data_IF_383926794867
#
_entry.id   IF_383926794867
#
_cell.length_a   1.000
_cell.length_b   1.000
_cell.length_c   1.000
_cell.angle_alpha   90.00
_cell.angle_beta   90.00
_cell.angle_gamma   90.00
#
_symmetry.space_group_name_H-M   'P 1'
#
loop_
_entity.id
_entity.type
_entity.pdbx_description
1 polymer ?
#
# COMPACT_ATOMS: atom_id res chain seq x y z
N UNK A 1 -21.59 -3.21 13.06
CA UNK A 1 -21.40 -4.08 12.00
C UNK A 1 -20.43 -4.23 11.81
N UNK A 2 -19.79 -5.32 11.08
CA UNK A 2 -18.62 -5.94 11.24
C UNK A 2 -17.94 -5.47 9.95
N UNK A 3 -16.54 -4.50 10.59
CA UNK A 3 -15.81 -3.76 9.69
C UNK A 3 -14.35 -4.87 8.80
N UNK A 4 -14.84 -5.01 7.66
CA UNK A 4 -13.79 -6.49 6.78
C UNK A 4 -12.88 -5.44 5.85
N UNK A 5 -11.55 -5.62 6.49
CA UNK A 5 -10.58 -5.96 5.22
C UNK A 5 -9.41 -6.40 4.82
N UNK A 6 -9.19 -6.38 3.92
CA UNK A 6 -8.14 -7.48 3.26
C UNK A 6 -6.78 -6.97 2.73
N UNK A 7 -6.24 -8.03 1.87
CA UNK A 7 -5.16 -7.91 1.21
C UNK A 7 -5.26 -8.98 -0.37
N UNK A 8 -5.10 -8.24 -1.20
CA UNK A 8 -5.17 -8.57 -2.56
C UNK A 8 -3.52 -9.07 -2.65
N UNK A 9 -2.99 -10.51 -3.67
CA UNK A 9 -2.03 -10.42 -4.46
C UNK A 9 -2.05 -12.13 -4.72
N UNK A 10 -1.07 -12.61 -5.53
CA UNK A 10 -1.20 -13.43 -5.80
C UNK A 10 -0.59 -15.08 -5.56
N UNK A 11 0.39 -14.81 -4.39
CA UNK A 11 1.00 -15.92 -3.52
C UNK A 11 0.93 -14.75 -1.98
N UNK A 12 -0.38 -15.29 -1.25
CA UNK A 12 -0.47 -15.14 0.00
C UNK A 12 -0.56 -16.18 1.17
N UNK A 13 0.08 -17.20 0.90
CA UNK A 13 0.28 -18.31 1.56
C UNK A 13 0.92 -18.31 3.44
N UNK A 14 2.24 -16.96 2.72
CA UNK A 14 2.81 -16.67 4.29
C UNK A 14 2.28 -15.04 4.58
N UNK A 15 1.43 -14.85 3.95
CA UNK A 15 1.56 -13.43 4.55
C UNK A 15 1.31 -12.97 5.89
N UNK A 16 1.87 -11.88 6.26
CA UNK A 16 2.50 -11.42 7.60
C UNK A 16 1.19 -10.67 7.69
N UNK A 17 0.61 -9.69 6.98
CA UNK A 17 -0.40 -8.69 7.05
C UNK A 17 -1.71 -9.23 7.85
N UNK A 18 -2.23 -10.66 7.60
CA UNK A 18 -3.55 -11.17 8.20
C UNK A 18 -3.62 -11.04 9.32
N UNK A 19 -2.05 -11.91 9.97
CA UNK A 19 -2.42 -12.07 11.55
C UNK A 19 -1.74 -10.74 12.08
N UNK A 20 -1.15 -10.21 11.85
CA UNK A 20 -0.74 -8.79 12.58
C UNK A 20 -1.71 -7.66 12.06
N UNK A 21 -2.88 -7.50 11.62
CA UNK A 21 -3.71 -6.95 11.38
C UNK A 21 -4.78 -7.08 12.77
N UNK A 22 -4.74 -8.63 12.65
CA UNK A 22 -5.93 -9.29 13.19
C UNK A 22 -5.46 -9.01 14.72
N UNK A 23 -4.35 -9.10 15.58
CA UNK A 23 -3.89 -8.50 16.34
C UNK A 23 -3.84 -7.98 16.68
N UNK A 24 -3.59 -6.53 15.80
CA UNK A 24 -3.55 -5.17 16.06
C UNK A 24 -4.87 -4.89 16.64
N UNK A 25 -6.18 -5.48 15.77
CA UNK A 25 -7.48 -4.90 15.83
C UNK A 25 -8.00 -5.40 17.34
N UNK A 26 -7.50 -6.39 18.16
CA UNK A 26 -7.94 -7.38 19.22
C UNK A 26 -6.80 -6.43 20.63
N UNK A 27 -5.89 -6.25 20.26
CA UNK A 27 -5.38 -4.98 20.96
C UNK A 27 -5.86 -3.71 21.09
N UNK A 28 -6.50 -2.92 20.33
CA UNK A 28 -6.90 -1.79 20.10
C UNK A 28 -8.49 -2.39 20.59
N UNK A 29 -8.75 -2.96 20.80
CA UNK A 29 -10.40 -3.00 21.26
C UNK A 29 -11.45 -3.35 19.89
N UNK A 30 -10.80 -3.38 19.11
CA UNK A 30 -11.97 -2.68 17.71
C UNK A 30 -12.11 -4.51 17.50
N UNK A 31 -13.03 -5.37 18.30
CA UNK A 31 -13.54 -6.24 18.04
C UNK A 31 -14.41 -6.52 17.02
N UNK A 32 -14.96 -5.74 16.14
CA UNK A 32 -15.54 -5.77 15.13
C UNK A 32 -14.79 -5.05 13.41
N UNK A 33 -13.69 -5.48 14.16
CA UNK A 33 -12.72 -5.21 12.68
C UNK A 33 -12.08 -6.82 11.96
N UNK A 34 -12.26 -7.42 11.08
CA UNK A 34 -11.27 -8.48 10.67
C UNK A 34 -10.72 -8.22 9.36
N UNK A 35 -9.36 -8.58 9.25
CA UNK A 35 -8.12 -8.63 8.28
C UNK A 35 -8.77 -9.58 7.35
N UNK A 36 -8.42 -10.13 6.08
CA UNK A 36 -8.64 -11.59 5.17
C UNK A 36 -7.33 -11.06 4.36
N UNK A 37 -7.18 -12.58 3.56
CA UNK A 37 -5.96 -12.49 2.38
C UNK A 37 -7.48 -12.65 1.35
N UNK A 38 -7.02 -12.56 0.21
CA UNK A 38 -7.68 -12.97 -1.10
C UNK A 38 -7.10 -13.08 -2.13
N UNK A 39 -6.60 -14.55 -1.90
CA UNK A 39 -5.33 -14.63 -3.56
C UNK A 39 -6.22 -14.32 -4.71
N UNK A 40 -5.65 -13.96 -5.63
CA UNK A 40 -6.59 -13.39 -6.87
C UNK A 40 -4.76 -14.11 -8.31
N UNK A 41 -5.48 -15.18 -8.64
CA UNK A 41 -4.31 -15.90 -9.46
C UNK A 41 -3.90 -14.84 -10.90
N UNK A 42 -4.48 -14.02 -11.27
CA UNK A 42 -4.00 -12.94 -12.29
C UNK A 42 -4.98 -12.17 -12.05
N UNK A 43 -4.13 -10.97 -13.40
CA UNK A 43 -4.92 -9.68 -12.73
C UNK A 43 -6.75 -9.56 -13.63
N UNK A 44 -6.90 -10.61 -14.80
CA UNK A 44 -8.50 -10.82 -15.03
C UNK A 44 -9.40 -10.96 -13.85
N UNK A 45 -9.30 -11.59 -12.46
CA UNK A 45 -9.86 -11.82 -11.62
C UNK A 45 -9.83 -10.41 -10.54
N UNK A 46 -9.18 -9.08 -10.91
CA UNK A 46 -9.35 -7.99 -10.05
C UNK A 46 -10.72 -7.58 -10.13
N UNK A 47 -11.14 -7.20 -11.24
CA UNK A 47 -13.06 -6.84 -11.44
C UNK A 47 -13.80 -7.42 -10.72
N UNK A 48 -13.71 -8.97 -10.91
CA UNK A 48 -14.59 -9.69 -10.02
C UNK A 48 -14.57 -9.46 -8.36
N UNK A 49 -13.09 -9.46 -8.27
CA UNK A 49 -12.90 -9.02 -6.93
C UNK A 49 -13.61 -8.27 -6.29
N UNK A 50 -13.24 -6.89 -6.89
CA UNK A 50 -14.00 -5.26 -6.62
C UNK A 50 -15.21 -5.42 -6.46
N UNK A 51 -16.39 -6.52 -7.59
CA UNK A 51 -17.45 -6.23 -7.80
C UNK A 51 -18.54 -7.46 -6.48
N UNK A 52 -17.52 -8.32 -6.14
CA UNK A 52 -17.63 -9.58 -4.45
C UNK A 52 -17.66 -8.92 -3.51
N UNK A 53 -16.17 -7.73 -2.97
CA UNK A 53 -15.97 -7.52 -1.95
C UNK A 53 -16.57 -6.26 -2.05
N UNK A 54 -17.18 -5.41 -2.25
CA UNK A 54 -17.78 -4.06 -2.59
C UNK A 54 -18.40 -3.44 -0.63
N UNK A 55 -18.30 -4.92 0.25
CA UNK A 55 -18.56 -4.44 1.39
C UNK A 55 -17.53 -3.64 2.00
N UNK A 56 -15.87 -4.40 1.79
CA UNK A 56 -14.25 -3.74 2.52
C UNK A 56 -14.56 -3.04 2.64
N UNK A 57 -14.35 -2.23 3.81
CA UNK A 57 -14.08 -0.45 4.05
C UNK A 57 -12.50 -0.69 3.56
N UNK A 58 -11.63 -0.99 3.01
CA UNK A 58 -10.49 -1.18 2.42
C UNK A 58 -9.93 -2.51 1.82
N UNK A 59 -8.20 -2.51 1.53
CA UNK A 59 -7.64 -3.50 1.16
C UNK A 59 -6.41 -3.08 0.78
N UNK A 60 -5.13 -3.40 1.30
CA UNK A 60 -4.13 -3.73 0.58
C UNK A 60 -3.58 -4.19 -0.26
N UNK A 61 -2.76 -4.18 -1.18
CA UNK A 61 -2.56 -4.62 -2.40
C UNK A 61 -0.38 -5.14 -2.65
N UNK A 62 -0.59 -6.64 -2.96
CA UNK A 62 0.58 -6.46 -3.29
C UNK A 62 1.08 -6.95 -4.48
N UNK A 63 2.07 -7.61 -4.67
CA UNK A 63 2.73 -7.81 -6.12
C UNK A 63 1.85 -9.03 -6.47
N UNK A 64 1.20 -9.31 -7.94
CA UNK A 64 2.02 -8.28 -9.20
C UNK A 64 1.05 -7.20 -9.05
N UNK A 65 -0.25 -7.09 -8.20
CA UNK A 65 -1.51 -6.02 -8.60
C UNK A 65 -1.53 -4.16 -8.43
N UNK A 66 -0.01 -4.14 -7.85
CA UNK A 66 -0.19 -2.63 -7.32
C UNK A 66 0.07 -1.41 -8.34
N UNK A 67 0.12 -1.89 -9.93
CA UNK A 67 0.14 -1.14 -10.98
C UNK A 67 -1.36 -1.93 -11.62
N UNK A 68 -1.55 -3.17 -11.86
CA UNK A 68 -2.60 -3.76 -12.63
C UNK A 68 -4.15 -3.13 -11.97
N UNK A 69 -3.97 -2.73 -10.49
CA UNK A 69 -5.23 -2.16 -9.82
C UNK A 69 -6.05 -0.71 -10.55
N UNK A 70 -4.90 -0.16 -11.02
CA UNK A 70 -5.00 1.52 -11.63
C UNK A 70 -6.49 1.80 -12.62
N UNK A 71 -6.70 0.73 -12.84
CA UNK A 71 -7.56 1.13 -13.82
C UNK A 71 -9.14 1.00 -13.45
N UNK A 72 -9.41 0.41 -12.42
CA UNK A 72 -10.31 0.14 -11.38
C UNK A 72 -10.66 1.17 -10.42
N UNK A 73 -10.26 2.29 -10.14
CA UNK A 73 -10.04 3.25 -9.03
C UNK A 73 -10.99 4.41 -9.55
N UNK A 74 -11.44 4.81 -8.86
CA UNK A 74 -12.31 5.98 -9.19
C UNK A 74 -11.75 7.26 -8.83
N UNK A 75 -10.59 7.41 -8.02
CA UNK A 75 -9.40 8.48 -7.88
C UNK A 75 -8.57 7.25 -7.24
N UNK A 76 -7.56 8.27 -7.41
CA UNK A 76 -6.01 7.98 -6.68
C UNK A 76 -5.18 9.64 -5.70
N UNK A 77 -4.67 9.27 -4.89
CA UNK A 77 -3.46 10.41 -4.53
C UNK A 77 -2.66 10.74 -5.20
N UNK A 78 -2.37 11.89 -4.58
CA UNK A 78 -1.16 12.46 -5.40
C UNK A 78 -0.04 11.70 -5.12
N UNK A 79 0.38 11.01 -4.42
CA UNK A 79 1.24 9.98 -4.07
C UNK A 79 1.10 8.85 -5.08
N UNK A 80 -0.32 8.56 -4.86
CA UNK A 80 -0.25 7.35 -6.43
C UNK A 80 -0.08 7.27 -7.34
N UNK A 81 -0.69 8.68 -7.56
CA UNK A 81 -0.34 9.24 -9.19
C UNK A 81 0.81 9.59 -9.52
N UNK A 82 1.87 10.32 -8.78
CA UNK A 82 2.96 10.47 -9.17
C UNK A 82 3.52 9.34 -8.92
N UNK A 83 3.85 8.22 -8.14
CA UNK A 83 4.27 6.83 -7.99
C UNK A 83 3.96 5.65 -9.51
N UNK A 84 2.98 5.97 -9.33
CA UNK A 84 2.21 5.03 -10.80
C UNK A 84 1.73 3.88 -10.34
N UNK A 85 1.35 3.67 -8.58
CA UNK A 85 1.32 2.30 -8.17
C UNK A 85 0.43 2.65 -7.35
N UNK A 86 -0.58 1.49 -6.55
CA UNK A 86 -1.07 1.70 -5.49
C UNK A 86 -0.71 0.25 -4.47
N UNK A 87 -0.77 0.53 -2.99
CA UNK A 87 -0.59 -0.23 -2.19
C UNK A 87 -1.75 0.11 -1.01
N UNK A 88 -2.32 0.42 -1.10
CA UNK A 88 -3.90 0.62 -0.11
C UNK A 88 -4.79 1.00 -1.05
N UNK A 89 -5.98 0.56 -0.80
CA UNK A 89 -7.19 1.04 -1.26
C UNK A 89 -8.44 1.33 -0.60
N UNK A 90 -9.16 2.42 -0.09
CA UNK A 90 -10.54 3.04 0.66
C UNK A 90 -11.38 2.26 -0.21
N UNK A 91 -12.76 1.69 0.28
CA UNK A 91 -13.83 2.66 0.38
C UNK A 91 -14.54 3.44 0.45
N UNK A 92 -14.55 4.65 -0.56
CA UNK A 92 -15.35 6.11 0.03
C UNK A 92 -16.31 6.27 -0.86
N UNK A 93 -17.85 5.88 -0.40
CA UNK A 93 -19.11 5.88 -0.57
C UNK A 93 -19.63 4.91 -2.02
N UNK A 94 -18.78 3.71 -1.61
CA UNK A 94 -19.22 2.77 -2.67
C UNK A 94 -18.04 2.81 -3.80
N UNK A 95 -17.01 3.51 -3.78
CA UNK A 95 -15.82 4.10 -4.48
C UNK A 95 -14.49 3.74 -4.33
N UNK A 96 -13.74 2.86 -5.20
CA UNK A 96 -12.15 2.46 -4.80
C UNK A 96 -11.65 4.04 -4.62
N UNK A 97 -10.91 4.40 -3.47
CA UNK A 97 -10.03 5.19 -3.90
C UNK A 97 -8.34 4.68 -3.16
N UNK A 98 -7.35 4.86 -4.31
CA UNK A 98 -6.03 4.22 -4.28
C UNK A 98 -5.17 5.20 -3.58
N UNK A 99 -4.29 4.35 -2.44
CA UNK A 99 -2.87 5.32 -1.72
C UNK A 99 -1.99 4.69 -1.97
N UNK A 100 -0.95 5.39 -2.36
CA UNK A 100 0.59 4.71 -2.10
C UNK A 100 1.57 5.45 -0.63
N UNK A 101 1.07 4.34 0.15
CA UNK A 101 1.73 4.70 1.83
C UNK A 101 3.17 4.74 1.75
N UNK A 102 4.07 3.72 0.74
CA UNK A 102 5.08 3.45 0.41
C UNK A 102 6.06 4.03 0.79
N UNK A 103 5.86 5.09 -0.25
CA UNK A 103 6.70 6.36 -0.80
C UNK A 103 7.04 7.20 0.50
N UNK A 104 5.74 8.30 0.84
CA UNK A 104 5.87 9.05 2.62
C UNK A 104 6.50 7.93 3.13
N UNK A 105 6.40 6.97 3.65
CA UNK A 105 6.56 6.15 4.88
C UNK A 105 7.87 6.05 4.49
N UNK A 106 8.74 5.64 3.43
CA UNK A 106 9.96 5.53 3.25
C UNK A 106 10.92 6.59 3.77
N UNK A 107 10.35 7.79 3.27
CA UNK A 107 10.86 8.82 3.36
C UNK A 107 11.23 9.90 5.05
N UNK A 108 9.73 9.58 5.80
CA UNK A 108 9.80 9.64 7.30
C UNK A 108 10.56 8.76 8.08
N UNK A 109 10.51 7.40 7.50
CA UNK A 109 11.66 6.76 8.43
C UNK A 109 12.87 6.98 8.36
N UNK A 110 13.30 7.56 6.92
CA UNK A 110 14.54 8.32 7.10
C UNK A 110 15.16 9.58 7.58
N UNK A 111 13.88 10.64 7.58
CA UNK A 111 14.24 11.92 7.81
C UNK A 111 14.90 11.46 9.89
N UNK A 112 14.24 11.26 10.34
CA UNK A 112 14.90 10.69 12.13
C UNK A 112 16.70 10.28 11.50
N UNK A 113 17.47 9.99 10.17
CA UNK A 113 18.54 9.46 10.23
C UNK A 113 19.32 10.79 9.80
N UNK A 114 18.99 11.71 8.64
CA UNK A 114 19.42 12.50 7.93
C UNK A 114 20.02 13.72 8.81
N UNK A 115 21.20 13.86 8.70
CA UNK A 115 21.38 15.38 8.65
C UNK A 115 20.44 16.44 8.12
N UNK A 116 20.68 17.53 9.30
CA UNK A 116 19.79 18.58 9.13
C UNK A 116 20.79 19.76 8.13
N UNK A 117 21.64 19.12 7.74
CA UNK A 117 22.57 19.72 6.43
C UNK A 117 22.37 18.80 5.00
N UNK A 118 21.78 17.70 5.44
CA UNK A 118 22.07 16.85 4.25
C UNK A 118 21.45 17.61 2.69
N UNK A 119 22.15 17.10 2.08
CA UNK A 119 22.13 17.88 0.71
C UNK A 119 21.11 17.43 -0.85
N UNK A 120 21.17 18.15 -1.69
CA UNK A 120 20.14 17.84 -2.26
C UNK A 120 19.60 16.77 -3.33
N UNK A 121 21.06 16.00 -3.03
CA UNK A 121 21.12 14.98 -3.78
C UNK A 121 21.31 13.62 -3.30
N UNK A 122 20.17 12.64 -3.74
CA UNK A 122 20.14 10.93 -3.13
C UNK A 122 20.86 10.36 -4.46
N UNK A 123 21.26 8.78 -4.19
CA UNK A 123 21.47 8.02 -4.93
C UNK A 123 20.22 7.07 -4.80
N UNK A 124 19.46 6.25 -5.36
CA UNK A 124 18.78 5.28 -5.06
C UNK A 124 19.35 4.26 -6.03
N UNK A 125 19.42 2.89 -5.28
CA UNK A 125 20.29 1.53 -6.07
C UNK A 125 18.97 0.59 -5.94
N UNK A 126 18.40 -0.39 -7.38
CA UNK A 126 17.80 -1.27 -7.18
C UNK A 126 16.79 -1.13 -8.61
N UNK A 127 16.47 -2.34 -8.97
CA UNK A 127 15.61 -2.46 -10.60
C UNK A 127 14.30 -2.73 -10.73
N UNK A 128 13.66 -2.31 -9.59
CA UNK A 128 12.22 -2.09 -9.20
C UNK A 128 11.62 -1.22 -10.10
N UNK A 129 10.07 -2.17 -10.24
CA UNK A 129 9.32 -1.72 -11.44
C UNK A 129 8.81 0.18 -11.14
N UNK A 130 9.72 0.96 -11.79
CA UNK A 130 9.25 2.12 -12.40
C UNK A 130 9.98 2.65 -13.90
N UNK A 131 9.50 2.63 -14.97
CA UNK A 131 10.02 3.43 -15.93
C UNK A 131 9.27 4.55 -16.32
N UNK A 132 9.17 5.46 -15.97
CA UNK A 132 9.07 6.73 -17.07
C UNK A 132 9.70 7.96 -16.47
N UNK A 133 10.17 8.67 -17.91
CA UNK A 133 10.71 10.28 -18.20
C UNK A 133 9.42 11.05 -17.66
N UNK A 134 9.91 11.99 -16.98
CA UNK A 134 9.11 13.29 -16.65
C UNK A 134 10.28 14.14 -17.11
N UNK A 135 9.39 15.67 -18.46
CA UNK A 135 10.34 16.49 -18.45
C UNK A 135 12.04 16.98 -18.99
N UNK A 136 12.74 15.53 -18.95
CA UNK A 136 13.51 16.23 -19.04
C UNK A 136 14.84 16.50 -17.85
N UNK A 137 14.16 16.02 -16.98
CA UNK A 137 15.01 16.00 -15.30
C UNK A 137 15.12 15.08 -14.65
N UNK A 138 16.11 14.47 -14.73
CA UNK A 138 16.18 13.03 -13.24
C UNK A 138 16.08 13.87 -12.22
N UNK A 139 14.85 13.63 -11.35
CA UNK A 139 14.90 13.78 -9.78
C UNK A 139 14.50 12.29 -9.52
N UNK A 140 15.25 11.93 -8.16
CA UNK A 140 15.46 10.97 -7.66
C UNK A 140 14.38 10.05 -7.58
N UNK A 141 14.13 9.04 -8.40
CA UNK A 141 13.25 8.22 -8.16
C UNK A 141 13.45 6.91 -7.12
N UNK A 142 12.35 6.92 -6.22
CA UNK A 142 12.40 6.29 -5.17
C UNK A 142 11.85 4.58 -5.89
N UNK A 143 13.07 3.71 -5.34
CA UNK A 143 12.89 2.34 -5.52
C UNK A 143 12.94 1.49 -4.94
N UNK A 144 11.77 0.46 -4.78
CA UNK A 144 11.36 -0.27 -2.92
C UNK A 144 12.25 -1.33 -3.17
N UNK A 145 12.93 -2.05 -2.36
CA UNK A 145 13.10 -3.39 -1.95
C UNK A 145 13.18 -3.45 -0.71
N UNK A 146 12.60 -4.35 0.27
CA UNK A 146 12.69 -4.91 1.51
C UNK A 146 13.94 -4.99 2.00
N UNK A 147 14.18 -4.19 3.02
CA UNK A 147 14.64 -4.60 4.14
C UNK A 147 14.70 -3.75 5.66
N UNK A 148 13.99 -4.66 6.35
CA UNK A 148 13.82 -4.28 7.93
C UNK A 148 12.21 -4.00 8.32
N UNK A 149 11.79 -5.18 8.08
CA UNK A 149 10.48 -5.62 8.80
C UNK A 149 10.34 -4.86 10.38
N UNK A 150 11.08 -4.66 10.88
CA UNK A 150 11.25 -4.25 12.50
C UNK A 150 10.87 -2.89 12.79
N UNK A 151 11.33 -2.16 12.15
CA UNK A 151 11.13 -0.57 12.47
C UNK A 151 10.05 -0.23 11.73
N UNK A 152 10.04 -0.35 10.29
CA UNK A 152 8.65 0.11 9.83
C UNK A 152 7.31 -0.21 10.43
N UNK A 153 7.39 -1.05 11.11
CA UNK A 153 5.76 -1.80 11.67
C UNK A 153 5.63 -0.70 12.42
N UNK A 154 6.51 0.45 13.42
CA UNK A 154 5.66 1.22 14.21
C UNK A 154 5.23 2.48 13.28
N UNK A 155 5.47 2.73 12.66
CA UNK A 155 4.88 3.89 11.40
C UNK A 155 3.67 3.12 10.16
N UNK A 156 3.74 2.22 9.86
CA UNK A 156 3.20 1.60 9.11
C UNK A 156 1.30 1.22 9.10
N UNK A 157 0.80 1.59 10.03
CA UNK A 157 -0.41 0.74 10.65
C UNK A 157 -1.35 1.98 11.40
N UNK A 158 -1.22 2.99 11.45
CA UNK A 158 -1.97 3.94 11.92
C UNK A 158 -3.09 3.92 10.45
N UNK A 159 -2.87 3.95 9.44
CA UNK A 159 -4.01 4.23 7.94
C UNK A 159 -5.01 3.36 8.23
N UNK A 160 -5.10 2.20 8.91
CA UNK A 160 -6.50 1.86 9.40
C UNK A 160 -6.65 2.54 10.25
N UNK A 161 -6.62 3.31 11.24
CA UNK A 161 -7.18 3.90 12.46
C UNK A 161 -7.57 5.24 11.70
N UNK A 162 -7.00 6.00 10.49
CA UNK A 162 -7.09 7.00 10.39
C UNK A 162 -8.65 6.89 9.39
N UNK A 163 -9.24 5.65 9.14
CA UNK A 163 -10.31 5.30 8.32
C UNK A 163 -12.01 5.47 9.30
#
# INVERSE_FOLDING_TARGET
MQQTFGLIGKSLSHSFSQKYFNDFFEKEGLHDHKYFNFAIEDESGLEAFLSEHNHLKGFNVTIPYKTAILPFLASLTTEAQEIGAVNAVKNVDGKWKGHNTDGPAFLDSLSDFLPQDFMDSALVLGQGVLREQYNGRWRSVVSLFWWSIAHLLTLRYNWILSF
#
